data_IF_582420598353
#
_entry.id   IF_582420598353
#
_cell.length_a   1.000
_cell.length_b   1.000
_cell.length_c   1.000
_cell.angle_alpha   90.00
_cell.angle_beta   90.00
_cell.angle_gamma   90.00
#
_symmetry.space_group_name_H-M   'P 1'
#
loop_
_entity.id
_entity.type
_entity.pdbx_description
1 polymer ?
#
# COMPACT_ATOMS: atom_id res chain seq x y z
N UNK A 1 22.74 -4.08 -14.34
CA UNK A 1 21.48 -3.47 -14.77
C UNK A 1 21.42 -3.14 -13.46
N UNK A 2 21.87 -2.35 -13.06
CA UNK A 2 21.57 -1.11 -11.66
C UNK A 2 20.87 0.41 -12.02
N UNK A 3 20.58 0.59 -13.50
CA UNK A 3 19.84 1.63 -14.19
C UNK A 3 18.67 1.96 -13.72
N UNK A 4 17.94 0.32 -13.83
CA UNK A 4 16.55 0.43 -14.16
C UNK A 4 15.47 0.87 -12.74
N UNK A 5 15.69 0.43 -11.72
CA UNK A 5 15.12 1.17 -10.05
C UNK A 5 15.06 2.35 -10.01
N UNK A 6 16.22 3.15 -10.25
CA UNK A 6 16.89 4.49 -9.99
C UNK A 6 15.44 5.40 -10.72
N UNK A 7 15.64 4.82 -12.55
CA UNK A 7 15.11 6.11 -13.52
C UNK A 7 13.42 6.38 -13.38
N UNK A 8 12.81 5.13 -12.89
CA UNK A 8 11.37 5.48 -12.82
C UNK A 8 11.13 6.29 -11.67
N UNK A 9 11.83 5.98 -10.45
CA UNK A 9 11.78 6.60 -9.34
C UNK A 9 11.95 8.27 -9.99
N UNK A 10 13.02 8.47 -10.79
CA UNK A 10 13.30 9.68 -11.06
C UNK A 10 12.34 10.45 -11.96
N UNK A 11 11.44 9.80 -12.65
CA UNK A 11 10.33 10.26 -12.98
C UNK A 11 9.09 10.70 -12.34
N UNK A 12 8.80 9.97 -11.25
CA UNK A 12 7.59 10.37 -10.33
C UNK A 12 8.23 11.10 -9.50
N UNK A 13 10.05 11.89 -9.36
CA UNK A 13 10.27 12.74 -8.61
C UNK A 13 10.42 14.19 -9.80
N UNK A 14 10.41 14.08 -11.00
CA UNK A 14 10.46 15.12 -11.91
C UNK A 14 9.27 15.75 -11.89
N UNK A 15 7.84 14.67 -12.21
CA UNK A 15 6.55 15.57 -12.21
C UNK A 15 6.31 16.37 -11.03
N UNK A 16 6.98 15.94 -9.73
CA UNK A 16 7.34 16.85 -7.97
C UNK A 16 7.98 18.54 -8.90
N UNK A 17 8.53 18.34 -9.98
CA UNK A 17 9.40 19.48 -10.20
C UNK A 17 9.00 20.72 -11.12
N UNK A 18 7.45 20.74 -11.22
CA UNK A 18 6.60 21.27 -12.30
C UNK A 18 7.08 21.06 -14.00
N UNK A 19 7.75 20.20 -14.39
CA UNK A 19 7.74 19.57 -15.98
C UNK A 19 6.15 19.65 -16.50
N UNK A 20 6.10 20.01 -17.91
CA UNK A 20 4.86 19.79 -18.38
C UNK A 20 4.93 18.25 -18.76
N UNK A 21 3.60 18.14 -19.40
CA UNK A 21 3.05 16.72 -19.61
C UNK A 21 3.56 16.18 -20.46
N UNK A 22 4.27 16.93 -21.53
CA UNK A 22 4.81 16.62 -22.59
C UNK A 22 6.47 15.61 -22.47
N UNK A 23 6.63 16.66 -21.29
CA UNK A 23 8.44 16.05 -20.88
C UNK A 23 8.14 15.19 -20.41
N UNK A 24 7.06 14.77 -19.56
CA UNK A 24 7.21 13.45 -18.84
C UNK A 24 7.01 12.26 -19.67
N UNK A 25 6.18 12.43 -20.34
CA UNK A 25 6.08 11.41 -21.71
C UNK A 25 7.39 10.94 -22.82
N UNK A 26 7.92 12.36 -23.04
CA UNK A 26 9.26 12.19 -23.67
C UNK A 26 10.00 11.29 -22.96
N UNK A 27 10.83 11.74 -21.83
CA UNK A 27 11.97 11.19 -20.44
C UNK A 27 10.60 9.31 -20.43
N UNK A 28 9.71 9.13 -20.39
CA UNK A 28 9.10 7.65 -20.22
C UNK A 28 9.91 7.01 -21.48
N UNK A 29 9.51 7.54 -22.77
CA UNK A 29 9.82 7.25 -24.36
C UNK A 29 11.51 6.98 -23.93
N UNK A 30 11.88 7.93 -23.73
CA UNK A 30 13.55 7.67 -23.72
C UNK A 30 14.48 6.83 -22.93
N UNK A 31 13.18 6.47 -22.08
CA UNK A 31 14.15 5.77 -20.90
C UNK A 31 13.86 3.95 -21.03
N UNK A 32 12.48 4.26 -21.62
CA UNK A 32 11.93 2.72 -22.10
C UNK A 32 12.67 2.05 -23.19
N UNK A 33 13.24 2.76 -24.20
CA UNK A 33 13.86 3.09 -25.58
C UNK A 33 15.19 2.63 -25.42
N UNK A 34 16.09 3.42 -24.24
CA UNK A 34 17.25 3.14 -23.55
C UNK A 34 17.28 1.46 -22.80
N UNK A 35 16.61 1.73 -22.08
CA UNK A 35 16.23 0.54 -21.37
C UNK A 35 15.83 -0.73 -21.81
N UNK A 36 15.52 -0.97 -22.69
CA UNK A 36 14.47 -2.25 -23.33
C UNK A 36 13.91 -3.07 -22.56
N UNK A 37 13.36 -2.81 -21.41
CA UNK A 37 12.86 -3.43 -20.22
C UNK A 37 12.28 -4.65 -21.18
N UNK A 38 11.56 -6.13 -20.25
CA UNK A 38 11.48 -7.59 -20.61
C UNK A 38 9.82 -7.25 -19.72
N UNK A 39 10.51 -6.45 -18.26
CA UNK A 39 8.96 -6.41 -17.70
C UNK A 39 9.37 -5.03 -16.93
N UNK A 40 7.52 -4.52 -16.83
CA UNK A 40 7.62 -3.25 -15.91
C UNK A 40 6.55 -2.86 -14.76
N UNK A 41 7.12 -3.19 -13.90
CA UNK A 41 6.26 -3.13 -12.60
C UNK A 41 6.21 -1.64 -12.52
N UNK A 42 4.37 -1.43 -12.78
CA UNK A 42 4.10 0.04 -12.53
C UNK A 42 3.78 0.42 -11.20
N UNK A 43 4.48 1.05 -10.30
CA UNK A 43 4.35 1.33 -8.57
C UNK A 43 3.76 2.36 -8.06
N UNK A 44 4.30 3.21 -9.53
CA UNK A 44 4.19 4.82 -8.80
C UNK A 44 2.62 5.17 -8.66
N UNK A 45 2.44 6.13 -7.69
CA UNK A 45 1.45 6.45 -7.25
C UNK A 45 1.34 7.47 -6.27
N UNK A 46 -0.01 8.49 -6.11
CA UNK A 46 -0.11 9.23 -4.96
C UNK A 46 -0.67 8.41 -4.26
N UNK A 47 -0.31 7.43 -3.14
CA UNK A 47 -1.16 6.16 -3.01
C UNK A 47 -1.88 6.76 -0.99
N UNK A 48 -2.12 7.84 -0.70
CA UNK A 48 -2.44 8.00 0.37
C UNK A 48 -4.10 8.80 0.41
N UNK A 49 -4.70 8.04 0.63
CA UNK A 49 -6.35 8.19 0.24
C UNK A 49 -6.68 9.49 0.99
N UNK A 50 -6.38 9.74 2.71
CA UNK A 50 -6.91 11.16 2.79
C UNK A 50 -5.92 12.68 2.38
N UNK A 51 -4.68 12.35 1.70
CA UNK A 51 -4.32 12.97 0.96
C UNK A 51 -5.21 13.45 -0.42
N UNK A 52 -5.57 12.58 -0.99
CA UNK A 52 -6.42 12.50 -2.65
C UNK A 52 -7.44 13.56 -2.02
N UNK A 53 -8.46 13.38 -1.11
CA UNK A 53 -8.89 14.67 -0.90
C UNK A 53 -8.77 16.45 -0.76
N UNK A 54 -7.11 16.63 -0.44
CA UNK A 54 -6.57 17.78 -0.18
C UNK A 54 -6.33 17.92 -2.01
N UNK A 55 -5.54 16.78 -2.94
CA UNK A 55 -4.94 16.97 -3.83
C UNK A 55 -5.78 16.45 -5.24
N UNK A 56 -6.77 16.15 -5.67
CA UNK A 56 -7.32 15.32 -6.27
C UNK A 56 -6.91 15.84 -7.57
N UNK A 57 -6.90 16.73 -7.91
CA UNK A 57 -6.26 16.77 -9.57
C UNK A 57 -4.69 15.89 -9.87
N UNK A 58 -4.12 16.00 -8.60
CA UNK A 58 -2.48 15.60 -8.56
C UNK A 58 -2.68 14.25 -8.69
N UNK A 59 -3.65 13.79 -7.94
CA UNK A 59 -3.95 11.84 -7.27
C UNK A 59 -4.40 11.48 -9.26
N UNK A 60 -4.86 12.15 -9.71
CA UNK A 60 -5.41 11.50 -11.10
C UNK A 60 -4.25 11.80 -11.86
N UNK A 61 -3.56 12.99 -12.04
CA UNK A 61 -2.04 12.50 -13.12
C UNK A 61 -1.12 12.12 -12.96
N UNK A 62 -1.24 11.72 -11.81
CA UNK A 62 0.16 10.77 -11.49
C UNK A 62 -0.99 9.29 -11.54
N UNK A 63 -1.82 9.09 -10.80
CA UNK A 63 -2.34 7.71 -10.77
C UNK A 63 -2.83 7.01 -11.98
N UNK A 64 -3.66 8.04 -12.36
CA UNK A 64 -4.26 7.43 -13.71
C UNK A 64 -3.96 7.84 -14.82
N UNK A 65 -3.27 8.99 -15.61
CA UNK A 65 -3.07 9.56 -16.78
C UNK A 65 -1.53 9.12 -16.56
N UNK A 66 -0.98 8.93 -15.81
CA UNK A 66 0.82 8.06 -15.43
C UNK A 66 0.86 6.62 -16.32
N UNK A 67 -0.46 5.75 -15.55
CA UNK A 67 -0.55 5.00 -16.18
C UNK A 67 -0.49 4.12 -17.71
N UNK A 68 -1.68 5.49 -18.15
CA UNK A 68 -1.35 5.66 -19.47
C UNK A 68 -0.35 5.88 -20.41
N UNK A 69 0.01 6.71 -19.64
CA UNK A 69 1.37 7.48 -20.18
C UNK A 69 2.70 5.86 -20.45
N UNK A 70 2.98 5.35 -19.20
CA UNK A 70 3.57 4.10 -19.23
C UNK A 70 3.05 3.01 -20.31
N UNK A 71 2.16 3.10 -20.63
CA UNK A 71 1.35 2.29 -21.75
C UNK A 71 1.84 2.30 -23.06
N UNK A 72 0.77 3.94 -23.16
CA UNK A 72 1.56 4.67 -24.41
C UNK A 72 2.68 4.63 -24.88
N UNK A 73 3.59 4.93 -24.04
CA UNK A 73 5.21 4.69 -24.20
C UNK A 73 5.51 3.54 -24.81
N UNK A 74 5.08 2.35 -24.58
CA UNK A 74 5.98 0.74 -24.77
C UNK A 74 4.92 0.77 -26.71
N UNK A 75 3.73 1.50 -26.15
CA UNK A 75 3.30 1.16 -27.14
C UNK A 75 3.51 1.91 -28.68
N UNK A 76 4.31 3.03 -28.54
CA UNK A 76 5.08 4.40 -29.44
C UNK A 76 6.10 3.76 -30.08
N UNK A 77 6.54 2.69 -28.40
CA UNK A 77 7.91 1.88 -29.34
C UNK A 77 8.01 0.58 -29.95
N UNK A 78 6.60 0.55 -30.23
CA UNK A 78 6.72 -1.47 -30.82
C UNK A 78 6.83 -2.46 -29.83
N UNK A 79 6.77 -1.91 -28.56
CA UNK A 79 7.25 -3.32 -27.55
C UNK A 79 6.42 -3.93 -27.54
N UNK A 80 4.84 -3.71 -26.98
CA UNK A 80 3.56 -4.28 -27.07
C UNK A 80 3.77 -6.22 -26.77
N UNK A 81 4.45 -6.65 -28.12
CA UNK A 81 4.78 -7.91 -27.88
C UNK A 81 5.53 -9.00 -26.82
N UNK A 82 6.76 -7.81 -26.58
CA UNK A 82 8.12 -7.50 -25.71
C UNK A 82 7.70 -7.65 -24.44
N UNK A 83 7.29 -6.42 -24.28
CA UNK A 83 7.61 -6.31 -22.61
C UNK A 83 6.15 -6.35 -21.87
N UNK A 84 6.47 -7.13 -20.87
CA UNK A 84 5.18 -7.41 -20.22
C UNK A 84 5.03 -6.41 -19.23
N UNK A 85 3.82 -5.59 -18.66
CA UNK A 85 3.25 -4.76 -18.11
C UNK A 85 2.54 -5.20 -16.82
N UNK A 86 3.50 -4.58 -15.28
CA UNK A 86 2.05 -5.03 -14.33
C UNK A 86 2.34 -3.45 -13.59
N UNK A 87 0.86 -3.30 -13.46
CA UNK A 87 0.03 -2.26 -12.87
C UNK A 87 -0.20 -2.21 -11.55
N UNK A 88 -0.03 -1.30 -10.39
CA UNK A 88 -0.09 -2.36 -9.14
C UNK A 88 -2.09 -1.42 -8.82
N UNK A 89 -2.69 -2.23 -8.61
CA UNK A 89 -3.95 -1.75 -8.80
C UNK A 89 -4.31 -1.85 -6.68
N UNK A 90 -5.46 -1.54 -6.78
CA UNK A 90 -5.61 -1.23 -5.20
C UNK A 90 -7.10 -2.13 -5.01
N UNK A 91 -7.19 -2.27 -3.28
CA UNK A 91 -8.50 -3.03 -3.15
C UNK A 91 -9.55 -1.68 -2.80
N UNK A 92 -9.12 -0.39 -2.81
CA UNK A 92 -10.29 0.89 -2.74
C UNK A 92 -11.15 0.74 -4.12
N UNK A 93 -10.22 0.02 -4.87
CA UNK A 93 -11.63 0.20 -5.72
C UNK A 93 -12.76 -0.06 -5.89
N UNK A 94 -12.60 -1.35 -4.85
CA UNK A 94 -13.96 -2.15 -4.56
C UNK A 94 -15.06 -0.87 -3.59
N UNK A 95 -14.01 0.14 -2.92
CA UNK A 95 -14.83 1.12 -1.95
C UNK A 95 -16.32 0.92 -1.02
N UNK A 96 -17.43 1.16 -1.63
CA UNK A 96 -18.58 0.67 -0.88
C UNK A 96 -18.61 -0.99 -1.29
N UNK A 97 -17.98 -1.77 -0.44
CA UNK A 97 -17.79 -3.13 -0.99
C UNK A 97 -19.53 -3.45 -1.60
N UNK A 98 -19.50 -4.06 -2.90
CA UNK A 98 -20.77 -4.87 -3.38
C UNK A 98 -21.11 -6.15 -2.79
N UNK A 99 -20.03 -7.29 -2.43
CA UNK A 99 -19.19 -8.48 -2.22
C UNK A 99 -18.44 -8.60 -1.43
N UNK A 100 -18.63 -9.37 -0.33
CA UNK A 100 -17.53 -10.16 0.59
C UNK A 100 -17.28 -11.36 0.58
N UNK A 101 -16.24 -12.27 0.25
CA UNK A 101 -15.16 -11.45 0.27
C UNK A 101 -15.27 -11.06 -1.68
N UNK A 102 -14.16 -9.99 -1.61
CA UNK A 102 -13.97 -9.25 -2.84
C UNK A 102 -13.11 -10.24 -3.97
N UNK A 103 -13.24 -10.06 -4.90
CA UNK A 103 -12.42 -10.84 -6.10
C UNK A 103 -12.52 -10.48 -7.54
N UNK A 104 -11.97 -10.87 -8.18
CA UNK A 104 -11.23 -10.01 -9.58
C UNK A 104 -12.84 -9.69 -10.23
N UNK A 105 -13.86 -10.05 -10.48
CA UNK A 105 -15.44 -9.68 -11.22
C UNK A 105 -16.29 -9.19 -10.05
N UNK A 106 -15.89 -8.70 -8.90
CA UNK A 106 -16.54 -7.91 -7.78
C UNK A 106 -16.76 -6.48 -8.76
N UNK A 107 -18.09 -5.86 -7.96
CA UNK A 107 -18.41 -4.85 -9.06
C UNK A 107 -17.63 -3.66 -8.12
N UNK A 108 -16.72 -2.94 -8.38
CA UNK A 108 -16.17 -1.49 -8.71
C UNK A 108 -17.04 -0.70 -7.74
N UNK A 109 -16.88 0.33 -6.42
CA UNK A 109 -17.50 1.34 -6.07
C UNK A 109 -16.04 2.42 -5.65
N UNK A 110 -15.43 2.69 -6.33
CA UNK A 110 -14.50 3.97 -5.11
C UNK A 110 -15.53 4.95 -4.58
N UNK A 111 -14.81 5.42 -3.61
CA UNK A 111 -15.14 5.97 -2.29
C UNK A 111 -13.82 7.32 -2.03
N UNK A 112 -12.87 7.53 -2.86
CA UNK A 112 -11.81 8.76 -2.75
C UNK A 112 -11.62 9.43 -4.17
N UNK A 113 -10.85 10.21 -4.58
CA UNK A 113 -10.55 10.55 -5.17
C UNK A 113 -9.27 9.50 -5.86
N UNK A 114 -8.41 8.83 -4.58
CA UNK A 114 -7.43 7.90 -5.23
C UNK A 114 -8.09 6.53 -6.13
N UNK A 115 -9.21 6.19 -5.29
CA UNK A 115 -9.84 4.96 -5.61
C UNK A 115 -10.25 5.36 -7.28
N UNK A 116 -11.16 6.45 -7.29
CA UNK A 116 -11.19 7.01 -8.57
C UNK A 116 -10.50 6.75 -9.64
N UNK A 117 -9.06 7.77 -9.13
CA UNK A 117 -7.89 7.51 -10.22
C UNK A 117 -7.32 6.24 -10.84
N UNK A 118 -7.08 5.60 -9.31
CA UNK A 118 -6.75 4.00 -9.71
C UNK A 118 -7.86 2.95 -9.99
N UNK A 119 -9.00 3.72 -10.22
CA UNK A 119 -10.30 2.26 -11.64
C UNK A 119 -9.66 3.04 -13.04
N UNK A 120 -9.67 3.98 -13.46
CA UNK A 120 -8.70 4.47 -14.10
C UNK A 120 -7.91 4.03 -14.78
N UNK A 121 -6.34 3.37 -14.15
CA UNK A 121 -5.64 3.02 -14.35
C UNK A 121 -5.89 1.53 -14.62
N UNK A 122 -6.39 0.86 -13.90
CA UNK A 122 -7.01 -0.73 -13.96
C UNK A 122 -7.52 -0.42 -15.14
N UNK A 123 -9.00 -0.02 -15.59
CA UNK A 123 -9.87 -0.19 -17.04
C UNK A 123 -8.75 0.25 -18.25
N UNK A 124 -7.93 1.53 -17.82
CA UNK A 124 -6.90 1.56 -19.09
C UNK A 124 -5.89 0.30 -19.65
N UNK A 125 -5.39 -0.26 -18.88
CA UNK A 125 -4.47 -1.67 -18.66
C UNK A 125 -5.22 -2.37 -19.16
N UNK A 126 -6.53 -2.59 -18.47
CA UNK A 126 -6.94 -3.81 -19.14
C UNK A 126 -7.43 -3.41 -20.87
N UNK A 127 -7.89 -2.09 -21.47
CA UNK A 127 -8.11 -1.84 -22.86
C UNK A 127 -6.92 -2.11 -23.36
N UNK A 128 -5.38 -1.85 -23.09
CA UNK A 128 -4.26 -1.62 -23.61
C UNK A 128 -4.42 -3.66 -24.14
N UNK A 129 -4.61 -4.29 -22.99
CA UNK A 129 -4.47 -5.77 -23.19
C UNK A 129 -5.00 -5.91 -24.41
N UNK A 130 -6.27 -5.40 -23.90
CA UNK A 130 -7.54 -6.90 -25.29
C UNK A 130 -7.59 -5.84 -26.78
N UNK A 131 -7.22 -4.64 -26.74
CA UNK A 131 -7.44 -3.39 -28.12
C UNK A 131 -6.03 -3.55 -28.62
N UNK A 132 -4.33 -3.80 -28.16
CA UNK A 132 -3.61 -3.71 -28.50
C UNK A 132 -2.83 -5.43 -28.48
N UNK A 133 -3.41 -5.87 -27.87
CA UNK A 133 -2.92 -7.67 -27.36
C UNK A 133 -1.31 -7.55 -26.96
N UNK A 134 -1.02 -6.48 -25.38
CA UNK A 134 0.02 -6.18 -24.97
C UNK A 134 -0.29 -7.45 -23.69
N UNK A 135 0.92 -7.36 -23.30
CA UNK A 135 0.85 -8.41 -21.72
C UNK A 135 1.09 -7.38 -20.94
N UNK A 136 -0.33 -6.79 -20.46
CA UNK A 136 -0.89 -5.64 -19.57
C UNK A 136 -1.73 -6.39 -18.40
N UNK A 137 -1.07 -6.51 -17.12
CA UNK A 137 -2.24 -7.16 -16.04
C UNK A 137 -2.24 -6.19 -14.89
N UNK A 138 -3.32 -6.23 -14.31
CA UNK A 138 -3.44 -5.50 -13.12
C UNK A 138 -3.26 -6.24 -11.76
N UNK A 139 -2.75 -6.29 -10.58
CA UNK A 139 -2.74 -6.67 -9.32
C UNK A 139 -3.60 -5.94 -8.69
N UNK A 140 -4.76 -6.64 -8.10
CA UNK A 140 -5.45 -5.93 -7.22
C UNK A 140 -5.05 -5.94 -5.42
N UNK A 141 -4.26 -5.02 -5.59
CA UNK A 141 -3.51 -5.44 -3.84
C UNK A 141 -4.79 -4.94 -2.74
N UNK A 142 -4.80 -5.84 -2.44
CA UNK A 142 -4.79 -5.97 -0.49
C UNK A 142 -3.85 -4.72 0.11
N UNK A 143 -4.16 -4.34 1.56
CA UNK A 143 -3.14 -3.68 2.34
C UNK A 143 -1.91 -4.77 2.50
N UNK A 144 -0.44 -4.19 2.33
CA UNK A 144 0.38 -4.96 1.91
C UNK A 144 1.78 -3.95 3.19
N UNK A 145 1.94 -4.68 4.02
CA UNK A 145 2.67 -3.66 4.93
C UNK A 145 3.68 -3.98 5.02
N UNK A 146 5.21 -3.51 5.75
CA UNK A 146 6.59 -3.93 5.95
C UNK A 146 6.98 -2.74 6.94
N UNK A 147 8.31 -3.13 7.61
CA UNK A 147 9.61 -2.24 8.17
C UNK A 147 9.45 -0.94 7.52
N UNK A 148 9.14 -0.94 6.10
CA UNK A 148 9.17 0.17 4.97
C UNK A 148 8.43 1.00 4.83
N UNK A 149 7.42 0.55 5.55
CA UNK A 149 5.93 1.09 5.27
C UNK A 149 5.89 2.38 5.53
N UNK A 150 5.29 3.66 4.97
CA UNK A 150 5.36 4.62 5.28
C UNK A 150 5.33 5.41 6.48
N UNK A 151 5.73 6.53 6.92
CA UNK A 151 4.90 6.26 8.78
C UNK A 151 3.33 6.82 9.19
N UNK A 152 3.14 7.58 7.96
CA UNK A 152 1.85 8.21 7.91
C UNK A 152 0.83 6.97 7.82
N UNK A 153 1.20 6.16 7.55
CA UNK A 153 0.15 4.99 7.55
C UNK A 153 -0.31 3.97 9.09
N UNK A 154 -1.72 4.03 9.13
CA UNK A 154 -1.90 3.51 10.21
C UNK A 154 -1.09 2.60 11.10
N UNK A 155 -0.59 1.13 10.25
CA UNK A 155 0.02 0.49 10.40
C UNK A 155 1.55 0.79 10.93
N UNK A 156 2.65 1.14 10.51
CA UNK A 156 3.23 1.90 10.78
C UNK A 156 3.63 3.21 12.09
N UNK A 157 2.86 3.47 12.36
CA UNK A 157 2.14 4.34 12.97
C UNK A 157 2.11 3.82 14.23
N UNK A 158 1.24 2.62 14.22
CA UNK A 158 1.00 2.09 15.86
C UNK A 158 2.27 1.30 16.19
N UNK A 159 3.04 0.86 14.96
CA UNK A 159 4.19 0.15 15.54
C UNK A 159 5.80 1.43 16.16
N UNK A 160 5.30 2.15 15.23
CA UNK A 160 6.75 3.32 16.15
C UNK A 160 6.15 3.93 17.17
N UNK A 161 4.93 4.22 17.52
CA UNK A 161 4.46 4.57 18.62
C UNK A 161 4.90 3.77 19.60
N UNK A 162 4.18 2.22 19.84
CA UNK A 162 4.91 1.69 20.44
C UNK A 162 5.64 0.90 21.04
N UNK A 163 6.62 1.86 20.08
CA UNK A 163 8.38 1.68 20.02
C UNK A 163 8.60 2.76 20.80
N UNK A 164 7.90 3.58 20.46
CA UNK A 164 8.58 5.34 21.17
C UNK A 164 7.75 4.93 22.58
N UNK A 165 6.80 4.30 22.92
CA UNK A 165 6.24 4.70 24.51
C UNK A 165 7.05 3.82 24.90
N UNK A 166 7.18 2.29 24.77
CA UNK A 166 8.09 1.89 24.98
C UNK A 166 9.08 1.86 25.74
N UNK A 167 10.20 3.01 25.12
CA UNK A 167 11.33 3.47 25.19
C UNK A 167 11.38 4.96 26.17
N UNK A 168 9.90 5.18 26.65
CA UNK A 168 9.34 6.88 27.50
C UNK A 168 9.34 8.18 26.19
N UNK A 169 9.70 7.78 24.79
CA UNK A 169 10.05 9.03 24.09
C UNK A 169 8.77 9.71 23.49
N UNK A 170 7.66 8.73 23.97
CA UNK A 170 6.11 9.47 23.50
C UNK A 170 4.89 8.61 24.95
N UNK A 171 3.87 9.62 25.22
CA UNK A 171 2.98 10.04 26.37
C UNK A 171 2.07 8.33 25.50
N UNK A 172 1.38 8.91 24.41
CA UNK A 172 0.11 8.43 23.86
C UNK A 172 0.00 8.08 22.38
N UNK A 173 -0.65 7.10 21.92
CA UNK A 173 -1.10 7.04 20.74
C UNK A 173 -2.58 7.41 20.33
N UNK A 174 -2.91 7.74 19.26
CA UNK A 174 -4.21 8.56 18.73
C UNK A 174 -4.18 7.77 17.35
N UNK A 175 -5.41 7.03 17.71
CA UNK A 175 -6.54 6.33 16.31
C UNK A 175 -7.37 7.11 15.94
N UNK A 176 -8.01 7.09 14.60
CA UNK A 176 -9.17 6.36 14.17
C UNK A 176 -10.20 5.34 14.20
N UNK A 177 -10.90 4.96 13.54
CA UNK A 177 -11.88 3.95 13.85
C UNK A 177 -11.25 2.68 13.89
N UNK A 178 -10.92 2.11 15.40
CA UNK A 178 -10.83 1.02 16.01
C UNK A 178 -11.11 -0.36 15.21
N UNK A 179 -12.36 -0.42 14.88
CA UNK A 179 -12.81 -1.18 14.53
C UNK A 179 -13.24 -1.35 12.90
N UNK A 180 -12.36 -0.62 11.96
CA UNK A 180 -12.04 -1.33 10.59
C UNK A 180 -11.26 -2.47 10.75
N UNK A 181 -11.76 -2.78 9.15
CA UNK A 181 -11.33 -4.50 9.60
C UNK A 181 -10.66 -4.24 7.96
N UNK A 182 -9.20 -4.51 8.20
CA UNK A 182 -8.74 -4.66 6.56
C UNK A 182 -7.33 -6.29 6.89
N UNK A 183 -7.38 -6.49 5.57
CA UNK A 183 -6.21 -7.30 5.28
C UNK A 183 -5.23 -7.20 4.71
N UNK A 184 -4.73 -7.23 5.90
CA UNK A 184 -2.95 -7.02 5.30
C UNK A 184 -1.88 -8.23 5.55
N UNK A 185 -1.31 -7.98 4.59
CA UNK A 185 -0.50 -9.06 4.35
C UNK A 185 1.07 -8.30 4.45
N UNK A 186 2.35 -9.79 4.40
CA UNK A 186 3.52 -8.69 4.10
C UNK A 186 3.93 -8.15 2.69
N UNK A 187 4.43 -7.18 2.54
CA UNK A 187 4.99 -6.53 1.23
C UNK A 187 5.66 -7.44 0.48
N UNK A 188 6.69 -8.38 1.02
CA UNK A 188 7.79 -9.06 0.37
C UNK A 188 6.92 -10.21 -0.64
N UNK A 189 5.97 -10.76 0.59
CA UNK A 189 5.44 -11.50 0.03
C UNK A 189 4.49 -11.57 -1.63
N UNK A 190 4.10 -10.25 -1.09
CA UNK A 190 3.20 -9.73 -2.29
C UNK A 190 3.56 -9.15 -3.52
N UNK A 191 5.48 -9.06 -3.33
CA UNK A 191 6.04 -8.56 -4.54
C UNK A 191 6.45 -10.23 -5.31
N UNK A 192 6.75 -11.01 -4.49
CA UNK A 192 6.84 -12.82 -5.15
C UNK A 192 5.51 -12.73 -6.07
N UNK A 193 4.26 -12.16 -5.52
CA UNK A 193 2.89 -12.62 -6.50
C UNK A 193 3.46 -11.62 -7.98
N UNK A 194 3.53 -10.14 -7.55
CA UNK A 194 3.76 -9.63 -8.75
C UNK A 194 4.71 -9.74 -9.58
N UNK A 195 5.50 -10.89 -9.30
CA UNK A 195 6.86 -11.65 -10.24
C UNK A 195 6.00 -12.42 -10.71
N UNK A 196 5.27 -13.18 -10.14
CA UNK A 196 4.56 -14.55 -10.37
C UNK A 196 3.44 -14.62 -11.64
N UNK A 197 2.55 -13.12 -11.37
CA UNK A 197 1.82 -12.61 -12.10
C UNK A 197 2.85 -12.55 -13.35
N UNK A 198 3.76 -11.81 -14.04
CA UNK A 198 4.22 -11.58 -15.13
C UNK A 198 4.51 -12.81 -15.41
N UNK A 199 5.13 -14.06 -14.72
CA UNK A 199 5.57 -14.90 -15.00
C UNK A 199 4.27 -16.42 -15.77
N UNK A 200 3.06 -15.45 -15.71
CA UNK A 200 2.00 -16.59 -16.63
C UNK A 200 1.98 -16.22 -17.77
N UNK A 201 1.50 -17.31 -18.63
CA UNK A 201 1.36 -17.77 -19.50
C UNK A 201 0.35 -16.34 -20.20
N UNK A 202 -0.60 -16.15 -19.56
CA UNK A 202 -1.69 -15.63 -20.24
C UNK A 202 -1.96 -14.38 -19.08
N UNK A 203 -2.11 -13.15 -20.00
CA UNK A 203 -2.62 -12.03 -18.70
C UNK A 203 -3.24 -11.76 -18.38
N UNK A 204 -3.71 -12.00 -17.52
CA UNK A 204 -5.05 -11.71 -16.23
C UNK A 204 -4.82 -10.80 -15.23
N UNK A 205 -5.90 -10.41 -14.58
CA UNK A 205 -5.66 -9.62 -13.60
C UNK A 205 -6.38 -10.34 -12.15
N UNK A 206 -5.75 -10.36 -10.86
CA UNK A 206 -5.50 -10.99 -9.78
C UNK A 206 -5.71 -10.23 -8.63
N UNK A 207 -6.49 -10.59 -7.78
CA UNK A 207 -6.80 -10.41 -6.43
C UNK A 207 -5.72 -10.65 -5.56
N UNK A 208 -4.41 -9.69 -5.01
CA UNK A 208 -3.74 -10.11 -4.27
C UNK A 208 -4.05 -9.81 -2.94
N UNK A 209 -4.62 -10.96 -1.93
CA UNK A 209 -5.12 -10.41 -0.33
C UNK A 209 -4.83 -11.84 0.21
N UNK A 210 -4.41 -11.49 1.44
CA UNK A 210 -4.52 -13.36 2.73
C UNK A 210 -5.61 -13.78 2.78
N UNK A 211 -6.54 -13.13 1.97
CA UNK A 211 -8.20 -13.89 2.84
C UNK A 211 -8.36 -13.73 4.37
N UNK A 212 -7.74 -13.33 5.10
CA UNK A 212 -7.73 -12.62 6.72
C UNK A 212 -8.09 -11.43 6.73
N UNK A 213 -8.57 -10.74 7.67
CA UNK A 213 -8.80 -9.67 7.86
C UNK A 213 -8.90 -9.18 10.04
N UNK A 214 -8.14 -8.39 9.85
CA UNK A 214 -7.94 -7.88 11.43
C UNK A 214 -8.30 -6.51 11.99
N UNK A 215 -9.05 -6.50 12.58
CA UNK A 215 -9.29 -4.80 13.22
C UNK A 215 -8.00 -4.49 13.50
N UNK A 216 -8.06 -2.41 13.12
CA UNK A 216 -6.76 -1.54 14.05
C UNK A 216 -6.60 -2.08 15.95
N UNK A 217 -7.76 -2.35 16.40
CA UNK A 217 -7.64 -2.45 17.84
C UNK A 217 -6.46 -3.79 17.88
N UNK A 218 -6.99 -4.94 16.76
CA UNK A 218 -5.91 -6.48 17.32
C UNK A 218 -4.50 -6.15 16.58
N UNK A 219 -4.56 -5.52 15.65
CA UNK A 219 -3.29 -4.89 15.40
C UNK A 219 -2.50 -3.97 16.41
N UNK A 220 -3.53 -3.07 17.29
CA UNK A 220 -1.98 -2.35 17.91
C UNK A 220 -2.40 -3.30 19.20
N UNK A 221 -3.08 -4.15 19.65
CA UNK A 221 -2.78 -5.09 21.05
C UNK A 221 -2.04 -5.52 20.62
N UNK A 222 -1.83 -6.13 19.27
CA UNK A 222 -0.29 -7.00 19.28
C UNK A 222 1.15 -6.33 19.18
N UNK A 223 1.04 -5.56 18.67
CA UNK A 223 2.06 -4.40 18.57
C UNK A 223 2.81 -3.61 19.96
N UNK A 224 1.51 -3.77 20.41
CA UNK A 224 1.71 -3.38 22.28
C UNK A 224 2.35 -4.34 23.09
N UNK A 225 1.44 -6.10 22.79
CA UNK A 225 2.57 -6.95 23.07
C UNK A 225 3.48 -7.27 23.07
N UNK A 226 3.86 -7.48 21.60
CA UNK A 226 5.64 -7.30 21.34
C UNK A 226 6.93 -6.40 21.59
N UNK A 227 6.41 -5.30 22.37
CA UNK A 227 7.05 -4.28 23.38
C UNK A 227 7.15 -4.49 24.94
N UNK A 228 6.37 -5.54 25.11
CA UNK A 228 5.61 -5.97 26.77
C UNK A 228 4.59 -5.18 27.42
N UNK A 229 4.01 -4.75 26.83
CA UNK A 229 2.60 -3.87 27.48
C UNK A 229 1.67 -4.49 26.88
N UNK A 230 1.03 -4.65 27.93
CA UNK A 230 -0.37 -5.55 27.93
C UNK A 230 -1.97 -4.90 27.90
N UNK A 231 -2.42 -4.54 26.67
CA UNK A 231 -3.45 -3.40 26.92
C UNK A 231 -4.74 -3.96 26.65
N UNK A 232 -5.64 -3.48 27.95
CA UNK A 232 -7.32 -3.43 28.06
C UNK A 232 -7.65 -2.40 27.83
N UNK A 233 -8.84 -2.80 26.86
CA UNK A 233 -9.52 -1.94 26.33
C UNK A 233 -11.04 -1.20 27.51
N UNK A 234 -11.05 -0.03 27.09
CA UNK A 234 -12.44 0.31 28.02
C UNK A 234 -12.99 1.84 26.97
N UNK A 235 -14.22 1.55 27.23
CA UNK A 235 -15.20 2.86 26.72
C UNK A 235 -15.40 2.03 25.19
N UNK A 236 -15.74 2.57 24.18
CA UNK A 236 -16.59 2.10 23.24
C UNK A 236 -16.81 3.54 22.18
N UNK A 237 -16.35 3.08 21.04
CA UNK A 237 -16.20 4.15 19.80
C UNK A 237 -15.07 5.57 20.08
N UNK A 238 -15.73 6.93 19.78
CA UNK A 238 -14.90 7.86 20.27
C UNK A 238 -14.11 7.77 21.27
N UNK A 239 -14.80 7.52 22.73
CA UNK A 239 -14.65 7.64 24.19
C UNK A 239 -13.89 6.04 24.65
N UNK A 240 -13.53 5.05 23.36
CA UNK A 240 -12.42 4.42 23.50
C UNK A 240 -11.47 4.66 24.30
N UNK A 241 -10.29 3.64 25.29
CA UNK A 241 -9.06 3.96 25.69
C UNK A 241 -8.68 2.37 25.51
N UNK A 242 -7.27 2.82 25.26
CA UNK A 242 -6.29 1.05 25.51
C UNK A 242 -5.37 1.65 26.62
N UNK A 243 -5.55 0.91 27.65
CA UNK A 243 -4.94 1.23 29.00
C UNK A 243 -3.34 0.03 29.65
N UNK A 244 -2.87 0.32 29.62
CA UNK A 244 -1.54 -0.54 30.57
C UNK A 244 -2.50 -1.13 31.63
N UNK A 245 -2.54 -2.55 31.33
CA UNK A 245 -2.71 -3.83 32.36
C UNK A 245 -1.79 -3.41 33.71
N UNK A 246 -0.60 -3.09 33.56
CA UNK A 246 0.30 -3.09 34.74
C UNK A 246 0.52 -1.52 35.34
N UNK A 247 0.23 -0.57 34.37
CA UNK A 247 0.55 0.74 35.09
C UNK A 247 -1.13 1.12 35.30
N UNK A 248 -1.75 1.12 34.74
CA UNK A 248 -3.08 1.82 34.98
C UNK A 248 -3.16 3.31 33.79
N UNK A 249 -2.05 3.35 33.16
CA UNK A 249 -2.06 4.42 32.39
C UNK A 249 -2.91 4.51 31.28
N UNK A 250 -3.37 5.52 30.46
CA UNK A 250 -4.29 5.63 28.68
C UNK A 250 -2.88 5.40 27.74
N UNK A 251 -2.55 4.56 26.98
CA UNK A 251 -1.49 4.65 26.45
C UNK A 251 -2.11 5.03 24.89
N UNK A 252 -3.83 4.57 24.36
CA UNK A 252 -4.61 4.28 23.11
C UNK A 252 -5.60 5.30 23.44
N UNK A 253 -5.83 6.25 22.88
CA UNK A 253 -7.01 7.29 22.80
C UNK A 253 -7.60 7.35 21.09
N UNK A 254 -9.37 7.54 20.80
CA UNK A 254 -9.44 7.80 19.40
C UNK A 254 -10.15 9.22 19.32
N UNK A 255 -9.27 9.89 18.00
CA UNK A 255 -9.84 11.14 17.91
C UNK A 255 -9.95 11.21 16.46
N UNK A 256 -11.48 11.54 16.43
CA UNK A 256 -12.24 11.92 14.92
C UNK A 256 -11.15 12.81 14.27
N UNK A 257 -10.30 13.40 14.59
CA UNK A 257 -9.71 13.96 13.31
C UNK A 257 -9.15 12.84 12.07
N UNK A 258 -8.81 11.45 12.64
CA UNK A 258 -8.12 10.45 11.89
C UNK A 258 -8.98 10.19 10.96
N UNK A 259 -10.69 10.12 11.35
CA UNK A 259 -11.98 9.19 10.64
C UNK A 259 -11.19 9.88 8.98
N UNK A 260 -12.03 9.39 8.53
CA UNK A 260 -12.11 9.17 6.70
C UNK A 260 -13.30 9.82 6.27
N UNK A 261 -13.67 11.57 5.25
CA UNK A 261 -14.93 11.57 5.11
C UNK A 261 -15.51 10.41 4.03
N UNK A 262 -15.47 9.28 4.00
CA UNK A 262 -15.67 8.34 3.76
C UNK A 262 -14.94 7.12 3.94
N UNK A 263 -15.75 6.49 4.57
CA UNK A 263 -14.91 5.43 5.34
C UNK A 263 -15.65 3.82 4.38
N UNK A 264 -14.04 2.98 4.16
CA UNK A 264 -14.80 1.77 3.74
C UNK A 264 -14.44 1.36 5.22
N UNK A 265 -15.50 0.43 5.35
CA UNK A 265 -15.82 -0.61 6.72
C UNK A 265 -15.34 -1.53 6.60
N UNK A 266 -15.05 -2.55 5.39
CA UNK A 266 -14.70 -3.55 5.53
C UNK A 266 -13.76 -4.02 3.76
N UNK A 267 -12.57 -4.33 4.14
CA UNK A 267 -12.17 -4.77 2.74
C UNK A 267 -11.35 -6.64 3.27
N UNK A 268 -12.07 -7.66 2.14
CA UNK A 268 -11.50 -9.04 2.59
C UNK A 268 -11.23 -9.74 1.10
N UNK A 269 -10.34 -9.88 1.07
CA UNK A 269 -9.96 -10.06 -0.66
C UNK A 269 -10.12 -11.87 -1.10
N UNK A 270 -10.40 -12.21 -1.74
CA UNK A 270 -10.64 -13.77 -1.89
C UNK A 270 -9.06 -13.84 -3.06
N UNK A 271 -8.28 -14.77 -2.26
CA UNK A 271 -6.73 -14.80 -3.06
C UNK A 271 -7.10 -15.97 -4.05
N UNK A 272 -8.11 -16.66 -4.32
CA UNK A 272 -8.73 -18.26 -5.01
C UNK A 272 -7.77 -18.08 -6.61
N UNK A 273 -8.00 -17.50 -6.65
CA UNK A 273 -7.12 -17.40 -8.26
C UNK A 273 -5.98 -17.04 -8.80
N UNK A 274 -5.50 -16.47 -7.58
CA UNK A 274 -3.48 -16.15 -7.54
C UNK A 274 -3.20 -17.67 -6.37
N UNK A 275 -3.73 -18.55 -5.87
CA UNK A 275 -3.28 -19.41 -5.15
C UNK A 275 -3.54 -20.51 -5.87
N UNK A 276 -4.60 -20.91 -7.14
CA UNK A 276 -4.33 -21.88 -7.81
C UNK A 276 -4.16 -22.00 -9.03
N UNK A 277 -3.79 -20.66 -9.70
CA UNK A 277 -3.04 -20.26 -11.16
C UNK A 277 -1.61 -20.15 -10.80
N UNK A 278 -1.43 -20.02 -9.86
CA UNK A 278 0.15 -19.36 -9.72
C UNK A 278 0.93 -19.54 -8.34
N UNK A 279 0.02 -20.78 -7.75
CA UNK A 279 0.70 -21.35 -6.62
C UNK A 279 1.25 -20.28 -5.30
N UNK A 280 0.51 -19.20 -5.77
CA UNK A 280 1.35 -18.65 -4.15
C UNK A 280 0.50 -18.37 -3.29
N UNK A 281 1.45 -18.58 -2.18
CA UNK A 281 1.20 -18.58 -0.32
C UNK A 281 0.69 -17.18 0.26
N UNK A 282 -0.45 -16.91 0.05
CA UNK A 282 -0.39 -15.50 0.48
C UNK A 282 -0.17 -15.29 2.01
N UNK A 283 -0.15 -16.41 3.07
CA UNK A 283 0.09 -16.19 4.50
C UNK A 283 1.36 -17.25 4.60
N UNK A 284 2.50 -17.07 3.66
CA UNK A 284 3.88 -17.03 3.77
C UNK A 284 3.92 -16.60 4.99
N UNK A 285 3.66 -15.45 5.61
CA UNK A 285 3.93 -14.50 6.73
C UNK A 285 2.62 -14.45 7.42
N UNK A 286 2.52 -15.34 8.15
CA UNK A 286 1.64 -14.98 9.23
C UNK A 286 1.11 -13.19 9.50
N UNK A 287 -0.05 -12.89 10.22
CA UNK A 287 -0.36 -12.19 10.50
C UNK A 287 0.39 -11.56 12.09
N UNK A 288 0.45 -12.23 13.27
CA UNK A 288 1.10 -12.11 14.20
C UNK A 288 2.72 -11.88 13.84
N UNK A 289 3.26 -12.89 13.09
CA UNK A 289 4.74 -12.41 12.40
C UNK A 289 4.89 -11.15 12.13
N UNK A 290 3.99 -10.62 10.79
CA UNK A 290 4.24 -9.29 10.21
C UNK A 290 4.16 -7.92 11.55
N UNK A 291 3.29 -7.80 12.07
CA UNK A 291 3.07 -7.70 12.91
C UNK A 291 4.82 -7.52 14.29
N UNK A 292 5.42 -8.54 14.56
CA UNK A 292 6.48 -8.77 14.91
C UNK A 292 7.93 -8.09 14.27
N UNK A 293 7.62 -8.28 13.06
CA UNK A 293 8.89 -7.84 12.12
C UNK A 293 8.94 -6.35 12.27
N UNK A 294 7.73 -5.68 12.00
CA UNK A 294 7.38 -4.36 11.86
C UNK A 294 7.95 -3.50 13.38
N UNK A 295 7.29 -4.27 14.25
CA UNK A 295 7.24 -3.80 15.97
C UNK A 295 9.49 -4.11 16.29
N UNK A 296 9.65 -5.00 15.69
CA UNK A 296 11.24 -5.42 16.42
C UNK A 296 12.16 -4.58 15.10
N UNK A 297 11.75 -4.14 14.26
CA UNK A 297 12.51 -3.31 13.37
C UNK A 297 12.09 -1.81 13.98
N UNK A 298 11.09 -1.35 14.27
CA UNK A 298 10.46 0.39 14.55
C UNK A 298 11.34 0.45 16.70
N UNK A 299 11.45 -0.58 16.89
CA UNK A 299 12.45 -1.02 18.14
C UNK A 299 14.22 -0.29 17.88
N UNK A 300 14.50 -1.53 16.99
CA UNK A 300 16.01 -0.75 16.89
C UNK A 300 16.22 0.81 15.90
N UNK A 301 15.07 1.06 15.04
CA UNK A 301 14.79 2.29 14.57
C UNK A 301 15.17 3.44 15.43
N UNK A 302 13.89 3.61 16.31
CA UNK A 302 13.78 4.54 17.14
C UNK A 302 14.79 4.01 18.47
N UNK A 303 15.44 3.19 18.79
CA UNK A 303 16.63 3.84 19.26
C UNK A 303 17.65 4.18 19.01
N UNK A 304 18.08 4.17 17.88
CA UNK A 304 19.12 4.61 16.95
C UNK A 304 18.80 5.79 16.72
N UNK A 305 17.90 6.39 16.36
CA UNK A 305 17.53 7.43 15.99
C UNK A 305 17.47 8.51 17.35
N UNK A 306 17.16 8.20 18.32
CA UNK A 306 17.02 8.75 20.35
C UNK A 306 18.68 9.20 20.38
N UNK A 307 19.62 7.35 20.06
CA UNK A 307 21.12 7.81 20.48
C UNK A 307 21.58 9.30 19.35
N UNK A 308 21.30 9.31 18.26
CA UNK A 308 21.94 10.15 17.33
C UNK A 308 21.67 11.47 17.67
N UNK A 309 20.39 11.69 18.10
CA UNK A 309 19.72 12.98 18.86
C UNK A 309 20.29 13.33 20.12
N UNK A 310 21.23 12.05 20.90
CA UNK A 310 21.74 12.86 22.40
C UNK A 310 22.68 13.41 21.50
N UNK A 311 23.59 12.32 20.93
CA UNK A 311 24.89 13.12 19.94
C UNK A 311 24.76 13.89 19.34
N UNK A 312 24.28 14.72 18.97
CA UNK A 312 23.76 15.70 18.55
C UNK A 312 23.68 17.41 19.42
N UNK A 313 23.22 17.05 20.61
CA UNK A 313 23.01 17.52 21.49
C UNK A 313 24.42 18.14 22.57
N UNK A 314 25.34 17.37 22.66
CA UNK A 314 26.57 17.13 23.44
C UNK A 314 27.51 18.26 22.22
N UNK A 315 27.64 18.38 20.99
CA UNK A 315 28.14 19.12 20.12
C UNK A 315 27.62 20.44 20.15
#
# INVERSE_FOLDING_TARGET
>A
TAGTKSDLLLLYRQEKMGKSQWQCMEELIRIIQQVHPDEIYNLAAQSHVKVSFDVPEYTAEADAIGTLRMLEAVRILGMEKKTRIYQASTSELFGLVQEVPQKETTPFYPRSPYGVAKQYGFWITKNYRESYGMYAVNGILFNHESERRGETFVTRKITLAAARIAQGLQDKLYLGNLNSLRDWGYARDYVECMWLILQHDTPEDFVIATGEYHTVREFTTLAFKEVGIELRWDGEGVDERGIDVSTGKVLVEVDPKYFRPAEVEQLLGDPTKARTLLGWNPTKTSFPELVKIMVSHDMKFVKKLHMKELMNREE
#
